data_IF_878429945302
#
_entry.id   IF_878429945302
#
_cell.length_a   1.000
_cell.length_b   1.000
_cell.length_c   1.000
_cell.angle_alpha   90.00
_cell.angle_beta   90.00
_cell.angle_gamma   90.00
#
_symmetry.space_group_name_H-M   'P 1'
#
loop_
_entity.id
_entity.type
_entity.pdbx_description
1 polymer ?
#
# COMPACT_ATOMS: atom_id res chain seq x y z
N UNK A 1 -2.15 24.82 -37.68
CA UNK A 1 -1.21 24.47 -36.55
C UNK A 1 -0.93 23.33 -36.79
N UNK A 2 0.26 22.99 -36.66
CA UNK A 2 0.45 21.32 -36.80
C UNK A 2 -0.24 20.84 -35.43
N UNK A 3 -0.74 19.78 -35.20
CA UNK A 3 -0.81 19.06 -34.30
C UNK A 3 0.07 18.24 -33.53
N UNK A 4 1.01 18.26 -32.90
CA UNK A 4 1.93 17.22 -32.15
C UNK A 4 2.06 15.63 -32.30
N UNK A 5 2.77 15.27 -33.37
CA UNK A 5 2.46 13.97 -33.85
C UNK A 5 3.50 13.30 -32.57
N UNK A 6 2.69 12.19 -32.18
CA UNK A 6 3.28 11.43 -30.81
C UNK A 6 4.49 10.01 -31.61
N UNK A 7 5.68 10.37 -31.10
CA UNK A 7 6.72 9.68 -32.13
C UNK A 7 7.15 7.93 -31.38
N UNK A 8 7.20 7.58 -31.86
CA UNK A 8 8.09 6.16 -31.27
C UNK A 8 9.74 6.22 -31.43
N UNK A 9 10.50 5.82 -30.43
CA UNK A 9 11.84 5.16 -30.48
C UNK A 9 12.32 4.29 -30.23
N UNK A 10 12.49 4.05 -31.76
CA UNK A 10 13.06 2.38 -31.05
C UNK A 10 14.76 2.07 -31.59
N UNK A 11 15.35 1.82 -30.49
CA UNK A 11 17.42 1.68 -30.70
C UNK A 11 17.38 0.08 -29.81
N UNK A 12 18.21 -0.28 -30.40
CA UNK A 12 18.68 -1.49 -29.87
C UNK A 12 18.22 -2.13 -28.85
N UNK A 13 18.38 -1.16 -27.30
CA UNK A 13 18.04 -1.73 -25.93
C UNK A 13 16.80 -0.76 -25.10
N UNK A 14 16.28 -0.16 -26.21
CA UNK A 14 15.36 1.48 -25.91
C UNK A 14 13.96 1.30 -26.80
N UNK A 15 12.98 1.04 -26.38
CA UNK A 15 11.23 1.54 -26.71
C UNK A 15 11.24 2.80 -25.88
N UNK A 16 10.52 3.76 -26.66
CA UNK A 16 10.49 4.72 -25.91
C UNK A 16 9.14 5.87 -26.83
N UNK A 17 7.72 6.31 -25.39
CA UNK A 17 6.70 6.66 -26.49
C UNK A 17 7.06 8.18 -26.33
N UNK A 18 6.65 8.96 -26.97
CA UNK A 18 7.09 10.55 -26.60
C UNK A 18 5.83 11.52 -27.50
N UNK A 19 4.97 12.03 -26.57
CA UNK A 19 3.74 13.09 -26.47
C UNK A 19 4.51 13.85 -26.83
N UNK A 20 4.68 14.96 -27.76
CA UNK A 20 4.74 16.34 -27.75
C UNK A 20 4.38 17.22 -27.10
N UNK A 21 3.32 17.00 -26.77
CA UNK A 21 1.71 18.28 -26.72
C UNK A 21 2.27 19.11 -25.48
N UNK A 22 2.96 18.94 -24.36
CA UNK A 22 3.19 20.36 -24.00
C UNK A 22 4.84 20.93 -23.79
N UNK A 23 6.00 20.96 -25.32
CA UNK A 23 7.55 20.78 -25.06
C UNK A 23 8.07 20.49 -24.06
N UNK A 24 7.39 18.76 -23.69
CA UNK A 24 7.93 18.35 -22.52
C UNK A 24 8.54 16.71 -23.19
N UNK A 25 9.86 16.85 -23.24
CA UNK A 25 10.43 15.61 -24.24
C UNK A 25 10.58 14.36 -23.27
N UNK A 26 9.98 14.31 -22.08
CA UNK A 26 9.93 13.29 -21.52
C UNK A 26 8.96 11.92 -21.84
N UNK A 27 9.27 11.10 -22.01
CA UNK A 27 8.83 9.83 -22.26
C UNK A 27 7.59 9.66 -21.47
N UNK A 28 6.46 8.96 -21.90
CA UNK A 28 5.26 8.43 -21.33
C UNK A 28 5.56 6.70 -20.90
N UNK A 29 6.33 6.23 -21.25
CA UNK A 29 7.31 4.82 -21.01
C UNK A 29 8.19 4.91 -21.58
N UNK A 30 9.29 4.17 -21.04
CA UNK A 30 10.77 3.40 -21.63
C UNK A 30 11.11 2.25 -21.09
N UNK A 31 11.20 1.86 -21.98
CA UNK A 31 11.75 0.22 -22.07
C UNK A 31 13.09 0.06 -22.04
N UNK A 32 13.77 0.05 -21.02
CA UNK A 32 15.39 -0.42 -21.64
C UNK A 32 16.11 -1.07 -20.85
N UNK A 33 16.87 -2.25 -20.94
CA UNK A 33 17.55 -3.78 -20.75
C UNK A 33 15.90 -4.47 -20.34
N UNK A 34 16.02 -4.73 -18.67
CA UNK A 34 14.92 -5.36 -17.88
C UNK A 34 14.04 -4.31 -16.82
N UNK A 35 14.10 -2.71 -17.48
CA UNK A 35 13.05 -2.21 -16.53
C UNK A 35 12.58 -1.44 -17.39
N UNK A 36 11.03 -1.26 -17.05
CA UNK A 36 9.93 -0.15 -17.30
C UNK A 36 9.57 0.82 -16.96
N UNK A 37 9.79 1.97 -17.16
CA UNK A 37 10.28 3.35 -16.72
C UNK A 37 8.69 3.94 -17.15
N UNK A 38 8.02 4.81 -16.00
CA UNK A 38 6.63 5.14 -16.15
C UNK A 38 6.59 6.57 -15.29
N UNK A 39 5.78 7.46 -15.98
CA UNK A 39 6.11 9.05 -14.65
C UNK A 39 5.08 8.62 -13.77
N UNK A 40 3.58 8.83 -14.66
CA UNK A 40 2.64 8.64 -14.22
C UNK A 40 1.78 7.58 -14.67
N UNK A 41 1.09 6.91 -13.81
CA UNK A 41 0.31 5.24 -15.00
C UNK A 41 -0.99 5.34 -14.33
N UNK A 42 -2.05 5.42 -14.89
CA UNK A 42 -3.52 4.78 -14.80
C UNK A 42 -3.67 3.49 -14.57
N UNK A 43 -3.88 2.14 -13.73
CA UNK A 43 -3.83 1.03 -13.96
C UNK A 43 -5.23 0.61 -14.01
N UNK A 44 -6.36 -0.43 -15.05
CA UNK A 44 -7.60 -0.68 -14.46
C UNK A 44 -6.78 -2.16 -13.41
N UNK A 45 -6.35 -2.57 -13.73
CA UNK A 45 -5.36 -4.08 -12.79
C UNK A 45 -3.65 -3.69 -12.90
N UNK A 46 -3.39 -4.33 -11.66
CA UNK A 46 -1.93 -4.74 -11.94
C UNK A 46 -1.54 -6.60 -11.31
N UNK A 47 -1.30 -7.09 -12.14
CA UNK A 47 -0.93 -8.59 -12.06
C UNK A 47 0.70 -8.66 -12.01
N UNK A 48 1.06 -8.46 -10.69
CA UNK A 48 2.29 -9.11 -10.09
C UNK A 48 2.91 -9.68 -9.48
N UNK A 49 3.64 -10.36 -9.39
CA UNK A 49 4.32 -11.65 -8.95
C UNK A 49 4.82 -11.01 -7.46
N UNK A 50 5.54 -9.44 -7.04
CA UNK A 50 6.34 -9.26 -6.39
C UNK A 50 5.97 -7.64 -6.47
N UNK A 51 5.47 -6.50 -5.51
CA UNK A 51 5.85 -5.13 -5.74
C UNK A 51 6.83 -4.82 -4.51
N UNK A 52 7.56 -4.08 -4.78
CA UNK A 52 8.68 -3.43 -3.69
C UNK A 52 8.92 -2.03 -3.84
N UNK A 53 8.32 -1.34 -2.86
CA UNK A 53 9.22 0.43 -3.09
C UNK A 53 10.79 0.61 -3.00
N UNK A 54 11.31 1.51 -3.50
CA UNK A 54 12.47 2.01 -3.77
C UNK A 54 13.43 2.09 -2.26
N UNK A 55 12.36 2.31 -1.67
CA UNK A 55 13.34 2.97 0.06
C UNK A 55 14.18 1.23 0.42
N UNK A 56 15.35 1.76 1.02
CA UNK A 56 16.05 0.78 1.72
C UNK A 56 16.14 0.71 3.50
N UNK A 57 15.39 -0.35 3.88
CA UNK A 57 14.73 -1.28 3.86
C UNK A 57 13.49 -0.04 2.97
N UNK A 58 12.62 -1.77 2.23
CA UNK A 58 11.75 -1.24 1.72
C UNK A 58 10.18 -0.22 2.99
N UNK A 59 9.85 0.58 2.10
CA UNK A 59 8.76 0.90 2.67
C UNK A 59 7.11 0.53 2.58
N UNK A 60 7.76 -0.30 1.87
CA UNK A 60 5.93 -1.38 1.98
C UNK A 60 6.74 -2.52 0.69
N UNK A 61 6.42 -3.70 0.69
CA UNK A 61 6.34 -4.69 0.08
C UNK A 61 5.46 -5.92 -0.04
N UNK A 62 4.93 -6.57 -1.45
CA UNK A 62 4.27 -7.93 -1.48
C UNK A 62 4.88 -8.68 -1.89
N UNK A 63 4.89 -10.04 -1.42
CA UNK A 63 5.83 -11.00 -1.72
C UNK A 63 5.08 -11.94 -2.49
N UNK A 64 5.57 -12.80 -3.19
CA UNK A 64 4.67 -13.73 -3.84
C UNK A 64 3.84 -15.09 -2.94
N UNK A 65 4.52 -15.09 -1.99
CA UNK A 65 3.28 -16.01 -0.70
C UNK A 65 2.32 -14.68 -0.01
N UNK A 66 2.39 -13.61 -0.74
CA UNK A 66 0.96 -13.48 -0.51
C UNK A 66 1.27 -11.96 0.88
N UNK A 67 2.70 -12.12 1.16
CA UNK A 67 3.21 -11.44 2.51
C UNK A 67 3.00 -10.08 2.07
N UNK A 68 2.22 -9.25 2.90
CA UNK A 68 2.33 -7.46 3.05
C UNK A 68 2.91 -6.80 3.50
N UNK A 69 4.00 -6.18 3.64
CA UNK A 69 4.71 -5.23 4.68
C UNK A 69 4.57 -4.02 4.47
N UNK A 70 4.74 -2.90 5.47
CA UNK A 70 4.06 -1.65 5.33
C UNK A 70 4.93 -0.96 6.68
N UNK A 71 5.66 -0.06 6.38
CA UNK A 71 6.10 0.62 8.01
C UNK A 71 5.78 2.13 8.20
N UNK A 72 4.54 2.60 7.32
CA UNK A 72 4.00 3.87 7.99
C UNK A 72 2.79 3.64 7.06
N UNK A 73 2.13 2.70 7.60
CA UNK A 73 0.64 2.54 6.62
C UNK A 73 -0.46 3.08 8.03
N UNK A 74 -1.14 4.07 6.96
CA UNK A 74 -2.50 5.01 7.38
C UNK A 74 -3.44 3.93 6.60
N UNK A 75 -4.42 3.02 7.46
CA UNK A 75 -5.79 2.75 6.81
C UNK A 75 -6.55 3.02 7.71
N UNK A 76 -7.36 3.33 6.98
CA UNK A 76 -8.91 4.18 7.06
C UNK A 76 -9.99 3.13 6.85
N UNK A 77 -10.21 2.08 6.36
CA UNK A 77 -10.57 1.30 6.26
C UNK A 77 -10.96 -0.08 7.27
N UNK A 78 -12.15 -0.96 6.76
CA UNK A 78 -11.99 -2.03 7.45
C UNK A 78 -10.33 -3.40 7.70
N UNK A 79 -10.29 -3.79 9.25
CA UNK A 79 -9.49 -4.68 8.72
C UNK A 79 -9.97 -5.84 9.31
N UNK A 80 -10.02 -6.90 8.18
CA UNK A 80 -10.46 -8.92 9.08
C UNK A 80 -9.32 -9.16 8.94
N UNK A 81 -8.69 -10.06 9.93
CA UNK A 81 -7.74 -10.67 10.29
C UNK A 81 -7.80 -11.66 11.34
N UNK A 82 -7.57 -13.31 11.23
CA UNK A 82 -8.10 -14.05 11.97
C UNK A 82 -7.09 -14.82 13.12
N UNK A 83 -5.52 -13.87 12.56
CA UNK A 83 -5.18 -13.97 13.84
C UNK A 83 -3.81 -12.89 13.71
N UNK A 84 -3.07 -12.58 14.66
CA UNK A 84 -1.76 -11.41 14.41
C UNK A 84 -1.13 -10.94 15.84
N UNK A 85 -0.49 -10.52 15.43
CA UNK A 85 0.30 -10.09 17.00
C UNK A 85 0.33 -8.40 16.62
N UNK A 86 0.57 -7.31 18.06
CA UNK A 86 0.25 -5.96 18.32
C UNK A 86 1.06 -6.05 19.39
N UNK A 87 1.43 -4.99 18.62
CA UNK A 87 3.14 -4.50 19.63
C UNK A 87 2.82 -3.00 19.91
N UNK A 88 3.00 -2.40 21.20
CA UNK A 88 3.05 -0.62 21.34
C UNK A 88 1.76 0.02 20.46
N UNK A 89 0.47 -0.56 20.68
CA UNK A 89 -0.77 -0.05 19.93
C UNK A 89 -1.14 0.03 20.99
N UNK A 90 -1.87 1.88 20.51
CA UNK A 90 -2.65 3.24 21.19
C UNK A 90 -3.97 2.87 20.50
N UNK A 91 -5.23 3.15 21.44
CA UNK A 91 -6.65 2.89 21.17
C UNK A 91 -6.76 4.27 21.13
N UNK A 92 -7.01 4.92 20.17
CA UNK A 92 -7.38 6.25 20.57
C UNK A 92 -8.80 6.87 21.13
N UNK A 93 -9.68 5.89 20.52
CA UNK A 93 -11.56 5.49 20.95
C UNK A 93 -11.42 4.81 21.82
N UNK A 94 -12.31 4.25 21.16
CA UNK A 94 -12.94 2.73 21.68
C UNK A 94 -12.52 1.43 21.05
N UNK A 95 -12.42 0.59 21.84
CA UNK A 95 -12.34 -1.19 21.74
C UNK A 95 -13.61 -1.69 22.30
N UNK A 96 -14.06 -2.86 20.78
CA UNK A 96 -14.90 -3.83 21.58
C UNK A 96 -14.46 -4.97 21.59
N UNK A 97 -14.32 -5.97 22.58
CA UNK A 97 -13.86 -7.38 22.87
C UNK A 97 -14.88 -8.16 22.78
N UNK A 98 -15.80 -8.63 21.73
CA UNK A 98 -16.50 -10.02 22.04
C UNK A 98 -16.61 -10.82 22.56
N UNK A 99 -15.39 -11.19 22.67
CA UNK A 99 -14.57 -12.52 22.95
C UNK A 99 -14.11 -11.94 24.24
N UNK A 100 -12.84 -13.29 25.02
CA UNK A 100 -12.36 -13.19 25.92
C UNK A 100 -10.86 -12.24 25.48
N UNK A 101 -10.38 -11.40 26.45
CA UNK A 101 -9.00 -10.59 26.53
C UNK A 101 -8.73 -11.37 27.85
N UNK A 102 -7.61 -11.46 27.46
CA UNK A 102 -6.47 -11.84 28.57
C UNK A 102 -5.55 -10.96 28.92
N UNK A 103 -5.14 -10.75 29.82
CA UNK A 103 -3.92 -9.55 30.36
C UNK A 103 -3.63 -9.90 31.30
N UNK A 104 -1.70 -9.91 31.76
CA UNK A 104 -1.25 -10.55 32.55
C UNK A 104 -1.04 -9.26 33.41
N UNK A 105 -1.37 -7.77 33.01
CA UNK A 105 -0.83 -6.62 33.72
C UNK A 105 -2.27 -5.47 33.02
N UNK A 106 -2.83 -4.95 33.62
CA UNK A 106 -3.85 -3.62 33.33
C UNK A 106 -3.60 -2.51 34.41
N UNK A 107 -3.53 -1.50 33.66
CA UNK A 107 -3.02 -0.31 34.90
C UNK A 107 -4.05 0.50 34.32
N UNK A 108 -5.37 0.93 35.15
CA UNK A 108 -5.78 2.12 34.91
C UNK A 108 -7.20 1.23 35.78
N UNK A 109 -8.12 2.58 36.00
CA UNK A 109 -9.54 2.34 36.52
C UNK A 109 -10.32 1.02 35.54
N UNK A 110 -10.63 0.05 36.32
CA UNK A 110 -11.32 -1.10 35.77
C UNK A 110 -12.59 -1.40 36.57
N UNK A 111 -13.98 -0.43 36.01
CA UNK A 111 -15.12 -0.50 36.13
C UNK A 111 -15.96 -1.67 35.84
N UNK A 112 -16.48 -2.57 36.97
CA UNK A 112 -17.20 -3.67 36.46
C UNK A 112 -19.02 -2.99 36.41
N UNK A 113 -19.42 -2.93 35.60
CA UNK A 113 -20.79 -2.43 35.34
C UNK A 113 -21.74 -3.24 36.29
N UNK A 114 -22.57 -3.09 37.24
CA UNK A 114 -23.24 -4.32 37.90
C UNK A 114 -24.05 -5.27 36.67
N UNK A 115 -23.74 -6.26 37.07
CA UNK A 115 -24.83 -7.31 36.07
C UNK A 115 -26.71 -6.55 36.50
N UNK A 116 -27.34 -6.65 35.30
CA UNK A 116 -28.87 -6.43 35.92
C UNK A 116 -28.84 -7.67 36.75
N UNK A 117 -29.19 -7.63 38.16
CA UNK A 117 -30.02 -8.46 38.88
C UNK A 117 -31.50 -8.90 38.23
N UNK A 118 -31.57 -9.10 37.40
CA UNK A 118 -33.13 -10.00 37.09
C UNK A 118 -33.95 -10.21 38.39
N UNK A 119 -34.88 -9.31 39.08
CA UNK A 119 -35.61 -9.18 40.01
C UNK A 119 -36.76 -10.34 39.74
#
# INVERSE_FOLDING_TARGET
MASPLSNILLLADRIAMINPEDGNTTPLFVAQGNQLFMNDVFLKRLFAVSITSSGNPPTFSLTPEGRLTARNADISGHISANSGTLNNVVIAENCTIKGTLRAENIIGDVVKTPQCQSS
#
